data_IF_899341003964
#
_entry.id   IF_899341003964
#
_cell.length_a   1.000
_cell.length_b   1.000
_cell.length_c   1.000
_cell.angle_alpha   90.00
_cell.angle_beta   90.00
_cell.angle_gamma   90.00
#
_symmetry.space_group_name_H-M   'P 1'
#
loop_
_entity.id
_entity.type
_entity.pdbx_description
1 polymer ?
#
# COMPACT_ATOMS: atom_id res chain seq x y z
N UNK A 1 23.75 8.37 4.66
CA UNK A 1 23.13 7.62 4.91
C UNK A 1 21.92 8.65 6.36
N UNK A 2 21.28 9.17 5.56
CA UNK A 2 19.74 9.81 6.80
C UNK A 2 18.72 8.60 7.34
N UNK A 3 18.88 8.76 8.71
CA UNK A 3 17.39 7.89 9.25
C UNK A 3 16.47 8.87 9.73
N UNK A 4 15.42 8.61 9.73
CA UNK A 4 14.01 8.81 9.72
C UNK A 4 13.52 8.27 10.80
N UNK A 5 13.14 8.93 12.46
CA UNK A 5 12.93 7.99 13.52
C UNK A 5 11.64 8.78 14.15
N UNK A 6 10.79 7.71 14.90
CA UNK A 6 9.13 8.43 15.33
C UNK A 6 9.79 7.71 16.61
N UNK A 7 9.37 8.79 17.61
CA UNK A 7 9.07 7.99 19.14
C UNK A 7 7.99 8.00 18.96
N UNK A 8 7.66 6.65 19.67
CA UNK A 8 6.40 6.27 20.34
C UNK A 8 6.24 5.86 21.76
N UNK A 9 5.39 6.48 22.58
CA UNK A 9 5.59 5.93 24.24
C UNK A 9 5.40 4.39 23.70
N UNK A 10 5.65 3.46 24.68
CA UNK A 10 5.10 2.29 24.76
C UNK A 10 3.65 1.42 25.04
N UNK A 11 3.05 2.73 25.67
CA UNK A 11 1.71 2.54 25.67
C UNK A 11 0.41 2.74 24.44
N UNK A 12 1.14 3.82 23.65
CA UNK A 12 0.79 4.03 22.28
C UNK A 12 0.93 3.19 21.42
N UNK A 13 2.08 2.24 21.58
CA UNK A 13 2.31 1.55 20.35
C UNK A 13 1.26 0.60 20.18
N UNK A 14 0.74 -0.48 20.69
CA UNK A 14 -0.90 -1.02 20.41
C UNK A 14 -1.77 -0.08 19.54
N UNK A 15 -2.12 0.92 19.88
CA UNK A 15 -3.90 1.71 19.19
C UNK A 15 -2.78 2.13 18.09
N UNK A 16 -1.51 2.33 17.89
CA UNK A 16 -1.14 2.67 16.94
C UNK A 16 -1.00 1.44 15.49
N UNK A 17 -0.74 0.43 15.75
CA UNK A 17 -0.36 -0.97 15.36
C UNK A 17 -2.02 -1.05 14.77
N UNK A 18 -2.54 -0.95 15.28
CA UNK A 18 -4.15 -1.73 15.85
C UNK A 18 -4.90 -0.70 14.86
N UNK A 19 -4.63 0.44 14.89
CA UNK A 19 -4.96 1.40 13.88
C UNK A 19 -4.58 1.34 12.35
N UNK A 20 -3.77 0.78 12.04
CA UNK A 20 -2.80 0.52 11.00
C UNK A 20 -3.48 -0.66 10.38
N UNK A 21 -3.19 -1.89 10.83
CA UNK A 21 -3.95 -2.90 10.65
C UNK A 21 -5.45 -2.78 10.13
N UNK A 22 -6.23 -2.17 10.68
CA UNK A 22 -7.55 -1.63 10.57
C UNK A 22 -7.83 -0.98 9.44
N UNK A 23 -6.93 0.06 9.20
CA UNK A 23 -6.96 1.23 7.97
C UNK A 23 -6.47 0.39 7.02
N UNK A 24 -5.87 -0.65 6.53
CA UNK A 24 -4.52 -1.60 5.31
C UNK A 24 -5.30 -3.06 5.70
N UNK A 25 -6.68 -3.45 6.36
CA UNK A 25 -7.16 -4.48 5.87
C UNK A 25 -6.40 -5.80 6.49
N UNK A 26 -5.84 -5.69 7.47
CA UNK A 26 -4.72 -6.70 7.65
C UNK A 26 -5.59 -7.88 8.46
N UNK A 27 -5.00 -8.87 7.93
CA UNK A 27 -6.04 -10.24 8.28
C UNK A 27 -4.94 -11.19 9.41
N UNK A 28 -5.42 -11.50 10.52
CA UNK A 28 -5.20 -12.81 11.52
C UNK A 28 -4.51 -14.27 10.84
N UNK A 29 -5.85 -14.38 9.93
CA UNK A 29 -5.70 -15.68 8.93
C UNK A 29 -5.76 -15.25 7.33
N UNK A 30 -5.03 -15.86 7.31
CA UNK A 30 -5.15 -15.64 5.15
C UNK A 30 -5.32 -17.19 4.54
N UNK A 31 -5.71 -16.57 2.95
CA UNK A 31 -6.72 -18.19 2.77
C UNK A 31 -5.35 -19.02 3.07
N UNK A 32 -5.30 -20.68 2.87
CA UNK A 32 -4.13 -20.95 2.78
C UNK A 32 -3.36 -21.29 1.42
N UNK A 33 -2.39 -21.24 0.85
CA UNK A 33 -2.23 -20.89 -0.81
C UNK A 33 -1.42 -22.87 -1.14
N UNK A 34 -1.37 -23.54 0.00
CA UNK A 34 -1.44 -24.53 -0.29
C UNK A 34 -2.78 -25.93 -0.13
N UNK A 35 -3.96 -25.26 -0.10
CA UNK A 35 -4.90 -25.80 0.41
C UNK A 35 -5.30 -27.04 -0.76
N UNK A 36 -5.70 -28.41 -0.17
CA UNK A 36 -6.10 -29.66 -0.61
C UNK A 36 -7.41 -30.12 -0.54
N UNK A 37 -8.53 -29.90 -1.00
CA UNK A 37 -9.57 -30.63 -0.49
C UNK A 37 -9.82 -31.90 -0.40
N UNK A 38 -8.80 -32.85 -0.91
CA UNK A 38 -8.88 -34.29 -1.29
C UNK A 38 -7.45 -34.65 0.15
N UNK A 39 -6.88 -33.54 0.79
CA UNK A 39 -6.06 -34.19 1.70
C UNK A 39 -6.69 -34.23 2.99
N UNK A 40 -6.54 -35.89 3.68
CA UNK A 40 -6.87 -36.07 4.45
C UNK A 40 -6.75 -35.71 6.05
N UNK A 41 -5.33 -35.31 6.20
CA UNK A 41 -5.43 -34.49 6.99
C UNK A 41 -3.54 -33.91 7.18
N UNK A 42 -3.66 -32.55 7.75
CA UNK A 42 -2.48 -31.77 7.45
C UNK A 42 -2.55 -30.40 7.34
N UNK A 43 -1.55 -29.77 7.17
CA UNK A 43 -1.38 -28.13 7.24
C UNK A 43 -2.24 -28.07 5.45
N UNK A 44 -2.17 -29.07 4.68
CA UNK A 44 -2.81 -28.83 3.62
C UNK A 44 -4.45 -29.25 3.32
N UNK A 45 -4.63 -29.97 4.51
CA UNK A 45 -6.42 -29.90 4.79
C UNK A 45 -6.89 -28.28 5.18
N UNK A 46 -6.02 -27.05 5.48
CA UNK A 46 -6.77 -26.12 6.54
C UNK A 46 -6.98 -24.88 5.25
N UNK A 47 -8.22 -24.33 5.19
CA UNK A 47 -8.79 -23.62 4.25
C UNK A 47 -7.98 -21.72 4.46
N UNK A 48 -7.41 -22.09 5.57
CA UNK A 48 -7.02 -20.77 5.89
C UNK A 48 -5.84 -21.40 7.48
N UNK A 49 -4.71 -20.41 7.38
CA UNK A 49 -3.54 -19.86 7.93
C UNK A 49 -3.37 -19.23 9.03
N UNK A 50 -2.63 -19.12 9.54
CA UNK A 50 -2.19 -18.10 11.07
C UNK A 50 -1.12 -16.99 9.70
N UNK A 51 -1.77 -15.76 9.35
CA UNK A 51 -0.57 -14.95 8.78
C UNK A 51 0.72 -14.86 9.44
N UNK A 52 1.68 -15.39 8.24
CA UNK A 52 3.10 -14.98 8.62
C UNK A 52 3.65 -13.72 9.29
N UNK A 53 3.24 -12.55 8.57
CA UNK A 53 3.41 -11.57 8.77
C UNK A 53 3.03 -11.11 10.13
N UNK A 54 3.26 -10.53 11.26
CA UNK A 54 2.62 -10.01 12.63
C UNK A 54 2.46 -9.03 12.25
N UNK A 55 1.43 -8.45 13.07
CA UNK A 55 0.73 -7.11 13.18
C UNK A 55 1.85 -5.96 13.05
N UNK A 56 3.10 -5.68 14.15
CA UNK A 56 4.18 -5.18 13.75
C UNK A 56 4.92 -4.92 12.71
N UNK A 57 5.27 -6.08 12.29
CA UNK A 57 5.92 -6.06 10.49
C UNK A 57 5.11 -5.75 9.56
N UNK A 58 3.79 -5.69 9.49
CA UNK A 58 2.99 -5.21 8.71
C UNK A 58 2.49 -3.76 8.63
N UNK A 59 2.33 -3.42 9.52
CA UNK A 59 2.45 -2.18 10.24
C UNK A 59 3.91 -0.82 9.90
N UNK A 60 4.83 -1.73 9.77
CA UNK A 60 6.33 -1.15 9.46
C UNK A 60 6.14 -1.23 8.28
N UNK A 61 5.78 -2.28 7.20
CA UNK A 61 6.05 -2.09 5.97
C UNK A 61 5.10 -1.03 5.46
N UNK A 62 3.34 -0.98 5.54
CA UNK A 62 2.77 -0.22 5.39
C UNK A 62 2.92 1.43 5.67
N UNK A 63 3.72 1.73 6.94
CA UNK A 63 4.33 2.81 7.13
C UNK A 63 5.93 3.13 5.69
N UNK A 64 6.42 2.53 5.63
CA UNK A 64 7.67 2.61 4.70
C UNK A 64 6.85 2.92 3.11
N UNK A 65 6.09 1.85 2.93
CA UNK A 65 5.23 2.00 1.30
C UNK A 65 4.46 3.18 1.28
N UNK A 66 3.95 3.94 2.84
CA UNK A 66 2.96 5.13 2.73
C UNK A 66 4.23 6.42 2.50
N UNK A 67 5.18 6.15 3.10
CA UNK A 67 6.58 7.18 2.45
C UNK A 67 6.94 7.24 1.21
N UNK A 68 6.98 6.04 0.45
CA UNK A 68 7.25 5.81 -0.83
C UNK A 68 6.49 6.48 -1.92
N UNK A 69 5.01 5.98 -1.65
CA UNK A 69 4.03 6.31 -2.11
C UNK A 69 3.71 7.85 -2.51
N UNK A 70 3.77 8.34 -1.21
CA UNK A 70 3.51 10.23 -0.93
C UNK A 70 4.71 10.76 -1.80
N UNK A 71 5.83 10.05 -1.55
CA UNK A 71 7.49 10.66 -2.23
C UNK A 71 7.19 11.17 -4.20
N UNK A 72 6.82 9.30 -4.47
CA UNK A 72 6.56 8.95 -5.81
C UNK A 72 5.13 10.06 -6.48
N UNK A 73 4.46 10.38 -5.87
CA UNK A 73 2.68 11.03 -5.90
C UNK A 73 3.21 12.23 -5.82
N UNK A 74 4.48 13.24 -5.28
CA UNK A 74 4.41 14.34 -5.54
C UNK A 74 5.46 14.41 -6.43
N UNK A 75 6.49 13.79 -6.94
CA UNK A 75 7.34 13.85 -7.64
C UNK A 75 6.61 13.82 -9.35
N UNK A 76 5.51 12.81 -9.30
CA UNK A 76 4.80 12.27 -10.72
C UNK A 76 3.71 13.92 -10.60
N UNK A 77 3.49 14.68 -9.79
CA UNK A 77 2.67 15.60 -9.81
C UNK A 77 3.39 17.19 -10.80
N UNK A 78 4.68 17.11 -10.27
CA UNK A 78 5.58 18.15 -10.51
C UNK A 78 6.25 17.55 -12.12
N UNK A 79 6.35 16.24 -12.11
CA UNK A 79 6.25 16.18 -13.80
C UNK A 79 5.22 16.09 -14.79
N UNK A 80 3.96 16.55 -14.68
CA UNK A 80 3.06 16.71 -14.93
C UNK A 80 2.80 18.30 -15.31
N UNK A 81 2.96 18.73 -13.74
CA UNK A 81 2.84 20.05 -13.95
C UNK A 81 4.00 21.06 -15.30
N UNK A 82 5.29 20.40 -14.73
CA UNK A 82 6.29 20.74 -15.94
C UNK A 82 6.14 20.44 -17.55
N UNK A 83 5.42 19.13 -17.83
CA UNK A 83 4.92 18.33 -18.94
C UNK A 83 4.09 19.37 -19.62
N UNK A 84 3.12 20.03 -18.73
CA UNK A 84 1.77 20.87 -19.17
C UNK A 84 2.59 22.15 -19.98
N UNK A 85 3.57 22.77 -19.68
CA UNK A 85 4.19 23.81 -19.40
C UNK A 85 4.41 23.77 -20.83
N UNK A 86 5.20 22.67 -21.36
CA UNK A 86 5.60 22.48 -22.88
C UNK A 86 4.56 21.50 -24.30
N UNK A 87 3.31 21.49 -23.49
CA UNK A 87 2.14 21.26 -24.22
C UNK A 87 2.01 22.29 -25.56
N UNK A 88 1.91 22.45 -26.72
CA UNK A 88 1.59 23.21 -28.11
C UNK A 88 0.09 23.32 -27.48
N UNK A 89 -0.01 24.59 -28.18
CA UNK A 89 -1.53 25.05 -28.37
C UNK A 89 -1.82 24.24 -29.41
N UNK A 90 -3.56 23.94 -28.66
CA UNK A 90 -4.17 22.56 -29.60
C UNK A 90 -4.47 23.76 -31.04
N UNK A 91 -4.54 22.92 -32.30
CA UNK A 91 -4.89 23.32 -33.19
C UNK A 91 -6.56 23.77 -33.29
N UNK A 92 -6.16 25.17 -34.13
CA UNK A 92 -7.22 25.82 -34.45
C UNK A 92 -8.32 25.13 -35.64
N UNK A 93 -9.20 24.56 -35.02
CA UNK A 93 -10.27 23.73 -35.84
C UNK A 93 -11.79 24.69 -36.27
N UNK A 94 -11.81 25.62 -37.24
CA UNK A 94 -12.80 26.50 -37.43
C UNK A 94 -13.34 25.94 -38.39
N UNK A 95 -14.98 25.41 -38.61
CA UNK A 95 -15.88 25.10 -39.55
C UNK A 95 -16.08 26.19 -40.78
N UNK A 96 -15.55 25.61 -41.55
CA UNK A 96 -15.55 26.72 -42.93
C UNK A 96 -17.50 26.95 -43.24
N UNK A 97 -18.33 26.13 -42.71
CA UNK A 97 -19.66 26.34 -43.08
C UNK A 97 -20.61 27.33 -42.54
N UNK A 98 -19.84 28.06 -41.62
CA UNK A 98 -21.20 28.91 -40.88
C UNK A 98 -20.72 30.51 -41.02
#
# INVERSE_FOLDING_TARGET
>A
MSSFCVDIPDEDVGRLVDALCANYKYQDEIPNPTFDSEAESGPDSLETIDNPETKNDFANRMTREFLMSNTYSYELKLAREAAISEVPTPPNITDPSI
#
